data_IF_314917628191
#
_entry.id   IF_314917628191
#
_cell.length_a   1.000
_cell.length_b   1.000
_cell.length_c   1.000
_cell.angle_alpha   90.00
_cell.angle_beta   90.00
_cell.angle_gamma   90.00
#
_symmetry.space_group_name_H-M   'P 1'
#
loop_
_entity.id
_entity.type
_entity.pdbx_description
1 polymer ?
#
# COMPACT_ATOMS: atom_id res chain seq x y z
N UNK A 1 15.41 6.24 4.96
CA UNK A 1 14.61 5.87 4.62
C UNK A 1 13.49 5.65 5.65
N UNK A 2 12.41 6.03 5.63
CA UNK A 2 11.02 5.70 6.26
C UNK A 2 10.01 5.33 6.24
N UNK A 3 9.69 3.75 6.55
CA UNK A 3 8.31 3.12 6.39
C UNK A 3 6.99 4.42 6.22
N UNK A 4 6.45 4.44 5.24
CA UNK A 4 4.88 5.40 4.95
C UNK A 4 3.88 4.24 4.83
N UNK A 5 2.94 4.82 5.64
CA UNK A 5 2.10 4.20 5.38
C UNK A 5 0.46 4.47 4.54
N UNK A 6 0.63 4.44 3.16
CA UNK A 6 -0.26 5.00 2.79
C UNK A 6 -1.75 4.29 1.82
N UNK A 7 -2.73 4.97 2.67
CA UNK A 7 -3.98 4.21 2.40
C UNK A 7 -5.13 4.94 1.46
N UNK A 8 -5.79 4.30 0.67
CA UNK A 8 -7.27 4.91 0.45
C UNK A 8 -8.56 4.62 0.83
N UNK A 9 -9.69 4.79 1.14
CA UNK A 9 -11.03 4.32 1.81
C UNK A 9 -10.99 3.38 2.61
N UNK A 10 -10.21 2.07 1.92
CA UNK A 10 -10.72 0.98 2.08
C UNK A 10 -9.42 -0.36 2.03
N UNK A 11 -8.35 0.20 1.23
CA UNK A 11 -7.02 -0.27 1.06
C UNK A 11 -6.15 0.81 1.79
N UNK A 12 -4.62 -0.27 2.19
CA UNK A 12 -3.37 0.76 2.56
C UNK A 12 -2.43 -0.35 1.92
N UNK A 13 -1.43 0.35 1.78
CA UNK A 13 0.17 -0.45 1.50
C UNK A 13 1.01 0.33 2.28
N UNK A 14 2.25 -0.08 2.82
CA UNK A 14 3.16 -0.04 3.20
C UNK A 14 5.09 0.43 2.22
N UNK A 15 5.36 1.42 1.84
CA UNK A 15 6.22 1.82 1.48
C UNK A 15 7.62 2.24 1.90
N UNK A 16 8.45 2.22 1.47
CA UNK A 16 9.96 2.31 1.57
C UNK A 16 10.18 4.04 1.19
N UNK A 17 10.33 5.09 1.84
CA UNK A 17 10.18 6.56 1.21
C UNK A 17 10.83 7.33 2.25
N UNK A 18 11.26 8.32 1.34
CA UNK A 18 12.31 9.79 1.86
C UNK A 18 11.24 10.70 2.79
N UNK A 19 9.89 10.84 1.93
CA UNK A 19 8.88 12.09 1.91
C UNK A 19 7.59 11.57 1.74
N UNK A 20 6.57 11.90 1.39
CA UNK A 20 4.88 11.44 1.47
C UNK A 20 4.73 11.71 0.02
N UNK A 21 5.82 12.64 -0.54
CA UNK A 21 5.45 12.47 -2.39
C UNK A 21 6.03 11.71 -2.95
N UNK A 22 7.31 11.30 -2.55
CA UNK A 22 7.28 9.91 -2.92
C UNK A 22 6.80 8.41 -2.93
N UNK A 23 6.52 8.59 -1.23
CA UNK A 23 5.03 8.05 -0.79
C UNK A 23 4.18 7.12 -1.63
N UNK A 24 3.14 8.75 -1.48
CA UNK A 24 2.37 8.84 -2.87
C UNK A 24 2.45 7.88 -4.36
N UNK A 25 4.05 8.25 -4.62
CA UNK A 25 4.26 7.84 -5.87
C UNK A 25 4.30 6.74 -6.17
N UNK A 26 5.03 5.97 -4.98
CA UNK A 26 5.94 4.43 -4.58
C UNK A 26 5.01 3.78 -4.50
N UNK A 27 3.66 4.38 -3.68
CA UNK A 27 2.55 3.34 -3.25
C UNK A 27 1.11 3.26 -4.70
N UNK A 28 1.65 4.01 -5.68
CA UNK A 28 0.18 3.82 -6.90
C UNK A 28 0.35 2.11 -7.11
N UNK A 29 1.35 1.91 -7.85
CA UNK A 29 1.47 0.31 -8.31
C UNK A 29 0.96 -0.87 -7.48
N UNK A 30 0.85 -0.55 -5.95
CA UNK A 30 0.62 -1.25 -4.71
C UNK A 30 -0.86 -1.52 -4.58
N UNK A 31 -1.58 -0.52 -5.36
CA UNK A 31 -3.14 -0.01 -4.71
C UNK A 31 -3.70 -0.39 -5.67
N UNK A 32 -3.13 -0.63 -7.11
CA UNK A 32 -3.31 -1.07 -8.07
C UNK A 32 -3.93 -2.12 -8.54
N UNK A 33 -2.82 -2.85 -7.90
CA UNK A 33 -2.54 -4.02 -7.78
C UNK A 33 -4.42 -4.80 -7.00
N UNK A 34 -4.13 -4.02 -5.40
CA UNK A 34 -5.10 -4.28 -4.71
C UNK A 34 -6.69 -3.91 -5.33
N UNK A 35 -7.05 -3.22 -6.39
CA UNK A 35 -7.83 -2.60 -6.72
C UNK A 35 -7.93 -3.15 -7.91
N UNK A 36 -7.37 -4.55 -8.34
CA UNK A 36 -7.14 -4.91 -10.21
C UNK A 36 -8.63 -5.42 -10.49
N UNK A 37 -9.48 -5.85 -9.35
CA UNK A 37 -10.41 -6.60 -9.97
C UNK A 37 -11.51 -5.33 -10.01
N UNK A 38 -11.68 -4.51 -9.26
CA UNK A 38 -12.64 -3.26 -9.65
C UNK A 38 -12.30 -2.45 -10.81
N UNK A 39 -11.20 -2.53 -11.04
CA UNK A 39 -10.51 -1.94 -12.34
C UNK A 39 -10.81 -2.85 -13.22
N UNK A 40 -10.82 -4.21 -13.60
CA UNK A 40 -11.31 -5.07 -14.70
C UNK A 40 -12.94 -4.83 -14.53
N UNK A 41 -13.41 -4.91 -13.65
CA UNK A 41 -15.17 -4.47 -13.72
C UNK A 41 -15.42 -3.12 -13.61
N UNK A 42 -14.76 -2.07 -13.71
CA UNK A 42 -15.45 -0.66 -13.77
C UNK A 42 -14.43 0.27 -14.70
N UNK A 43 -13.45 -0.45 -15.19
CA UNK A 43 -12.75 0.03 -16.35
C UNK A 43 -11.19 0.89 -15.62
N UNK A 44 -10.03 1.18 -16.29
CA UNK A 44 -8.92 1.67 -15.69
C UNK A 44 -9.02 3.13 -15.10
N UNK A 45 -10.27 3.77 -15.14
CA UNK A 45 -10.54 4.66 -14.60
C UNK A 45 -11.52 5.10 -13.37
N UNK A 46 -11.40 3.81 -12.49
CA UNK A 46 -11.83 3.30 -11.22
C UNK A 46 -10.40 4.18 -10.21
N UNK A 47 -11.37 4.99 -10.02
CA UNK A 47 -10.52 6.15 -9.01
C UNK A 47 -10.05 5.38 -7.96
N UNK A 48 -8.40 5.62 -7.68
CA UNK A 48 -7.47 4.91 -6.54
C UNK A 48 -7.32 6.60 -5.56
N UNK A 49 -8.10 7.26 -4.60
CA UNK A 49 -8.22 8.39 -4.11
C UNK A 49 -6.84 8.26 -2.87
N UNK A 50 -5.95 8.57 -2.44
CA UNK A 50 -5.26 8.09 -2.10
C UNK A 50 -5.62 9.37 -0.27
N UNK A 51 -6.13 8.80 0.86
CA UNK A 51 -6.52 9.92 1.67
C UNK A 51 -5.64 9.86 2.86
N UNK A 52 -5.29 9.30 2.93
CA UNK A 52 -4.01 8.81 4.01
C UNK A 52 -2.48 8.76 3.27
N UNK A 53 -1.72 9.48 4.11
CA UNK A 53 -0.01 9.55 4.17
C UNK A 53 0.63 9.87 5.01
N UNK A 54 1.43 9.09 5.59
CA UNK A 54 2.01 9.64 7.37
C UNK A 54 2.95 8.05 7.19
N UNK A 55 4.11 8.45 8.53
CA UNK A 55 4.72 7.55 8.62
C UNK A 55 3.84 6.22 9.50
N UNK A 56 4.36 4.90 9.07
CA UNK A 56 3.96 3.88 9.78
C UNK A 56 4.59 3.52 11.06
N UNK A 57 3.40 2.90 12.44
CA UNK A 57 3.79 2.93 12.65
C UNK A 57 4.87 1.53 13.43
N UNK A 58 5.56 1.26 14.16
CA UNK A 58 6.40 0.08 14.77
C UNK A 58 5.46 -0.97 14.69
N UNK A 59 4.14 -1.00 15.01
CA UNK A 59 3.14 -2.11 15.21
C UNK A 59 2.48 -2.50 13.80
N UNK A 60 2.48 -1.57 13.12
CA UNK A 60 2.05 -2.22 11.53
C UNK A 60 3.35 -2.38 10.45
N UNK A 61 4.55 -2.04 10.67
CA UNK A 61 5.66 -2.29 10.39
C UNK A 61 6.31 -3.87 10.83
N UNK A 62 5.34 -4.20 11.78
CA UNK A 62 5.75 -6.10 12.12
C UNK A 62 4.76 -6.73 11.64
N UNK A 63 3.28 -6.36 11.94
CA UNK A 63 2.79 -7.15 11.03
C UNK A 63 2.50 -7.31 9.85
N UNK A 64 2.99 -6.42 9.29
CA UNK A 64 3.55 -6.14 7.52
C UNK A 64 4.67 -7.64 7.43
N UNK A 65 5.96 -7.44 7.81
CA UNK A 65 6.84 -8.23 8.13
C UNK A 65 6.63 -9.46 8.73
N UNK A 66 5.78 -9.85 8.74
CA UNK A 66 5.31 -11.04 9.80
C UNK A 66 4.01 -11.97 8.47
N UNK A 67 3.62 -10.64 7.76
CA UNK A 67 2.53 -11.60 6.27
C UNK A 67 3.47 -12.10 5.75
N UNK A 68 4.59 -11.03 5.46
CA UNK A 68 5.63 -11.21 4.10
C UNK A 68 6.11 -12.78 4.79
N UNK A 69 6.79 -12.64 5.76
CA UNK A 69 7.07 -14.48 6.27
C UNK A 69 6.25 -15.38 6.30
N UNK A 70 5.26 -15.21 6.63
CA UNK A 70 4.21 -16.11 6.63
C UNK A 70 3.55 -16.77 5.15
N UNK A 71 3.88 -15.85 4.08
CA UNK A 71 3.91 -16.30 2.56
C UNK A 71 5.17 -16.96 1.98
N UNK A 72 5.64 -16.30 2.71
CA UNK A 72 7.13 -16.60 2.33
C UNK A 72 7.55 -18.42 2.80
N UNK A 73 7.06 -18.40 3.93
CA UNK A 73 7.29 -20.00 4.44
C UNK A 73 6.49 -21.19 3.20
N UNK A 74 4.87 -20.14 3.21
CA UNK A 74 4.42 -21.52 2.80
C UNK A 74 4.01 -21.58 1.33
N UNK A 75 5.21 -21.30 0.34
CA UNK A 75 5.38 -20.91 -0.97
C UNK A 75 6.85 -21.85 -1.14
#
# INVERSE_FOLDING_TARGET
>A
MTTFLVATLSRYVLVEASDEDQARRLARPGLEELYAKEREQFGSDFPIEILTVRPATQPEIDLWNWHHQMIASHS
#
